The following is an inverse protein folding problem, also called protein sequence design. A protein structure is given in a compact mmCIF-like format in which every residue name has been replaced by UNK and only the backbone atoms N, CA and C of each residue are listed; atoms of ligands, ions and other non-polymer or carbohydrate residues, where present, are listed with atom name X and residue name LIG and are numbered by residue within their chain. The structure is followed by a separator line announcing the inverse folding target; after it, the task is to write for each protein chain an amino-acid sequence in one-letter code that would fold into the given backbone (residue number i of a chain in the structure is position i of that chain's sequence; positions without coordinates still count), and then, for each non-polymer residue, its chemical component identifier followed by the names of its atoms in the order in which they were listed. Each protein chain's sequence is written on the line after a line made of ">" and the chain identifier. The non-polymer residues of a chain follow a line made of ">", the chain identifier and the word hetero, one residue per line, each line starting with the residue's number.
data_IF_986567096273
#
_entry.id   IF_986567096273
#
_cell.length_a   1.000
_cell.length_b   1.000
_cell.length_c   1.000
_cell.angle_alpha   90.00
_cell.angle_beta   90.00
_cell.angle_gamma   90.00
#
_symmetry.space_group_name_H-M   'P 1'
#
loop_
_entity.id
_entity.type
_entity.pdbx_description
1 polymer ?
#
# COMPACT_ATOMS: atom_id res chain seq x y z
N UNK A 1 -8.04 15.61 -1.96
CA UNK A 1 -7.09 14.38 -1.24
C UNK A 1 -6.76 13.30 -2.16
N UNK A 2 -5.15 12.74 -2.03
CA UNK A 2 -4.97 11.78 -2.93
C UNK A 2 -4.10 11.00 -1.92
N UNK A 3 -4.39 9.52 -2.35
CA UNK A 3 -4.26 9.00 -0.75
C UNK A 3 -2.39 8.16 -1.39
N UNK A 4 -1.37 8.29 -0.26
CA UNK A 4 -0.26 7.09 -1.09
C UNK A 4 -0.07 5.81 -0.97
N UNK A 5 -0.42 5.12 -1.84
CA UNK A 5 -0.38 3.54 -2.02
C UNK A 5 1.04 2.99 -2.53
N UNK A 6 1.32 2.00 -1.46
CA UNK A 6 3.11 1.67 -1.07
C UNK A 6 2.97 0.29 -1.86
N UNK A 7 1.94 -0.32 -2.03
CA UNK A 7 2.03 -1.80 -2.62
C UNK A 7 2.97 -2.14 -3.87
N UNK A 8 2.86 -1.00 -5.00
CA UNK A 8 4.13 -1.15 -5.67
C UNK A 8 5.64 -1.52 -5.39
N UNK A 9 5.98 -0.88 -4.75
CA UNK A 9 7.08 -0.22 -3.87
C UNK A 9 7.71 -1.06 -2.89
N UNK A 10 6.65 -2.12 -2.69
CA UNK A 10 7.27 -2.57 -1.00
C UNK A 10 8.28 -3.59 -1.11
N UNK A 11 8.77 -3.94 -2.17
CA UNK A 11 9.93 -4.89 -2.53
C UNK A 11 11.45 -3.53 -2.09
N UNK A 12 11.00 -2.74 -2.52
CA UNK A 12 11.82 -1.27 -2.65
C UNK A 12 12.37 -1.31 -1.29
N UNK A 13 11.02 -0.79 -0.73
CA UNK A 13 11.27 -0.42 1.00
C UNK A 13 11.71 -1.63 1.98
N UNK A 14 11.23 -2.38 1.38
CA UNK A 14 11.72 -3.79 2.12
C UNK A 14 13.51 -3.74 1.98
N UNK A 15 13.98 -3.97 0.61
CA UNK A 15 15.23 -3.48 0.72
C UNK A 15 16.12 -2.39 0.70
N UNK A 16 15.37 -1.23 1.46
CA UNK A 16 16.16 -0.52 2.00
C UNK A 16 16.22 -0.12 3.40
N UNK A 17 15.58 -1.56 3.99
CA UNK A 17 15.41 -2.27 5.60
C UNK A 17 14.39 -0.95 6.48
N UNK A 18 13.44 -0.36 6.08
CA UNK A 18 12.37 0.45 6.46
C UNK A 18 11.72 -1.08 7.20
N UNK A 19 11.88 -0.60 8.68
CA UNK A 19 11.52 -1.35 10.10
C UNK A 19 10.10 -1.50 10.22
N UNK A 20 9.08 -0.08 9.63
CA UNK A 20 7.72 -0.03 10.55
C UNK A 20 7.11 0.86 9.08
N UNK A 21 6.42 0.13 8.46
CA UNK A 21 5.22 1.14 7.44
C UNK A 21 4.21 1.49 8.78
N UNK A 22 3.19 2.61 8.77
CA UNK A 22 2.02 3.66 9.48
C UNK A 22 1.57 3.80 8.58
N UNK A 23 -0.09 3.05 8.78
CA UNK A 23 -1.20 3.37 8.50
C UNK A 23 -1.90 4.03 8.96
N UNK A 24 -2.40 5.28 8.13
CA UNK A 24 -3.13 6.55 9.23
C UNK A 24 -4.54 6.86 9.13
N UNK A 25 -5.00 6.18 10.35
CA UNK A 25 -6.38 5.64 10.48
C UNK A 25 -7.56 7.18 10.95
N UNK A 26 -7.02 8.06 11.55
CA UNK A 26 -7.56 9.54 12.20
C UNK A 26 -8.78 10.08 10.89
N UNK A 27 -9.92 10.00 11.60
CA UNK A 27 -11.42 10.26 11.34
C UNK A 27 -11.76 9.23 9.96
N UNK A 28 -10.97 8.02 10.13
CA UNK A 28 -11.84 6.98 9.13
C UNK A 28 -12.51 6.12 10.35
N UNK A 29 -13.18 5.24 9.66
CA UNK A 29 -14.46 4.32 10.23
C UNK A 29 -13.69 3.07 10.60
N UNK A 30 -13.94 2.39 11.75
CA UNK A 30 -13.28 1.01 11.94
C UNK A 30 -13.47 -0.08 10.76
N UNK A 31 -14.30 0.45 9.83
CA UNK A 31 -14.54 -0.84 8.82
C UNK A 31 -13.17 -0.34 7.77
N UNK A 32 -12.79 1.20 7.39
CA UNK A 32 -12.00 1.74 6.67
C UNK A 32 -10.40 0.73 7.09
N UNK A 33 -10.13 0.86 8.80
CA UNK A 33 -9.10 0.78 9.05
C UNK A 33 -8.56 -0.88 9.25
N UNK A 34 -9.89 -1.47 9.47
CA UNK A 34 -9.59 -3.17 8.87
C UNK A 34 -8.89 -3.51 7.49
N UNK A 35 -9.86 -2.81 6.10
CA UNK A 35 -9.79 -2.93 5.36
C UNK A 35 -8.64 -2.81 4.78
N UNK A 36 -7.83 -1.58 5.16
CA UNK A 36 -6.69 -1.06 4.89
C UNK A 36 -5.23 -1.97 5.67
N UNK A 37 -5.43 -2.27 6.90
CA UNK A 37 -5.08 -3.19 7.98
C UNK A 37 -4.96 -4.75 6.97
N UNK A 38 -5.45 -4.98 6.89
CA UNK A 38 -5.80 -6.85 6.22
C UNK A 38 -4.80 -6.83 4.46
N UNK A 39 -5.61 -5.34 3.87
CA UNK A 39 -4.94 -5.87 2.42
C UNK A 39 -3.22 -5.54 2.91
N UNK A 40 -2.81 -4.91 3.77
CA UNK A 40 -1.27 -4.37 3.73
C UNK A 40 -0.77 -5.29 4.32
N UNK A 41 -1.24 -6.28 5.28
CA UNK A 41 -0.68 -7.25 6.13
C UNK A 41 -0.67 -8.65 5.01
N UNK A 42 -1.57 -9.20 4.25
CA UNK A 42 -1.37 -9.87 3.16
C UNK A 42 -0.46 -9.89 2.02
N UNK A 43 -0.02 -8.18 1.64
CA UNK A 43 1.13 -8.02 0.79
C UNK A 43 2.42 -8.28 1.42
N UNK A 44 2.41 -7.49 2.76
CA UNK A 44 3.72 -7.71 3.15
C UNK A 44 4.02 -9.01 3.97
N UNK A 45 2.35 -10.51 4.41
CA UNK A 45 3.46 -11.43 4.01
C UNK A 45 3.64 -12.21 3.03
N UNK A 46 2.82 -12.29 1.68
CA UNK A 46 3.56 -12.21 0.48
C UNK A 46 4.52 -11.76 0.15
N UNK A 47 5.15 -10.66 0.34
CA UNK A 47 6.71 -10.30 0.46
C UNK A 47 7.60 -11.22 1.31
N UNK A 48 7.12 -11.04 2.26
CA UNK A 48 8.39 -11.91 3.00
C UNK A 48 8.21 -13.29 2.77
N UNK A 49 7.21 -14.36 2.05
CA UNK A 49 7.26 -15.82 2.01
C UNK A 49 8.27 -15.49 0.66
N UNK A 50 7.92 -15.12 -0.19
CA UNK A 50 8.75 -15.15 -1.33
C UNK A 50 9.14 -13.60 -2.24
N UNK A 51 10.49 -13.12 -1.77
CA UNK A 51 10.41 -11.23 -1.97
C UNK A 51 11.25 -11.58 -3.59
N UNK A 52 11.55 -12.54 -4.40
CA UNK A 52 11.77 -12.62 -5.35
C UNK A 52 10.80 -12.82 -6.55
N UNK A 53 9.58 -13.28 -6.20
CA UNK A 53 8.29 -13.54 -6.96
C UNK A 53 6.69 -12.60 -6.29
N UNK A 54 7.41 -11.32 -5.63
CA UNK A 54 6.29 -10.56 -4.77
C UNK A 54 5.98 -9.98 -6.18
N UNK A 55 4.48 -10.35 -6.42
CA UNK A 55 3.57 -9.42 -7.34
C UNK A 55 2.43 -8.84 -6.21
N UNK A 56 1.93 -7.92 -6.76
CA UNK A 56 0.70 -7.18 -6.38
C UNK A 56 -0.78 -7.74 -6.60
N UNK A 57 -1.30 -8.39 -5.60
CA UNK A 57 -2.40 -9.30 -6.01
C UNK A 57 -3.53 -7.88 -6.16
N UNK A 58 -4.37 -8.32 -7.91
CA UNK A 58 -5.20 -7.24 -8.02
C UNK A 58 -6.61 -6.68 -6.86
N UNK A 59 -6.78 -8.14 -5.75
CA UNK A 59 -7.74 -7.79 -4.73
C UNK A 59 -7.30 -6.97 -4.00
N UNK A 60 -6.07 -6.57 -3.26
CA UNK A 60 -5.38 -5.59 -2.27
C UNK A 60 -5.46 -4.21 -3.15
N UNK A 61 -5.55 -4.15 -4.54
CA UNK A 61 -5.65 -2.96 -5.12
C UNK A 61 -6.68 -2.28 -5.32
N UNK A 62 -7.67 -2.81 -5.69
CA UNK A 62 -8.53 -2.80 -5.18
C UNK A 62 -9.51 -2.84 -4.02
N UNK A 63 -9.12 -3.41 -3.04
CA UNK A 63 -9.32 -3.62 -1.93
C UNK A 63 -9.04 -1.58 -1.18
N UNK A 64 -7.67 -1.16 -1.44
CA UNK A 64 -7.27 0.00 -0.90
C UNK A 64 -7.77 0.97 -1.91
N UNK A 65 -7.71 1.16 -3.05
CA UNK A 65 -8.83 1.99 -4.30
C UNK A 65 -10.15 2.16 -3.69
N UNK A 66 -10.94 1.32 -2.93
CA UNK A 66 -12.27 1.47 -2.78
C UNK A 66 -12.17 2.81 -1.80
N UNK A 67 -10.88 2.68 -1.09
CA UNK A 67 -11.04 3.21 0.61
C UNK A 67 -10.15 4.40 0.10
N UNK A 68 -9.64 4.56 -0.59
CA UNK A 68 -8.88 5.98 -1.16
C UNK A 68 -9.58 7.63 -1.25
N UNK A 69 -9.17 8.55 -0.49
CA UNK A 69 -10.44 9.63 -0.77
C UNK A 69 -10.03 10.36 -1.89
N UNK A 70 -10.92 10.68 -2.43
CA UNK A 70 -10.82 10.58 -3.77
C UNK A 70 -9.72 9.56 -4.97
N UNK A 71 -10.91 9.13 -5.77
CA UNK A 71 -10.75 7.71 -6.98
C UNK A 71 -8.90 8.03 -7.22
N UNK A 72 -8.16 8.41 -6.41
CA UNK A 72 -7.19 9.06 -7.35
C UNK A 72 -5.77 8.41 -6.27
N UNK A 73 -5.68 7.68 -6.17
CA UNK A 73 -3.92 6.57 -5.51
C UNK A 73 -2.73 7.31 -6.42
N UNK A 74 -1.84 8.32 -5.80
CA UNK A 74 -0.50 8.26 -6.06
C UNK A 74 0.88 7.75 -5.09
N UNK A 75 1.47 7.68 -6.08
CA UNK A 75 3.10 7.44 -5.45
C UNK A 75 3.65 8.96 -4.80
N UNK A 76 3.05 9.73 -4.96
CA UNK A 76 3.25 11.28 -4.54
C UNK A 76 5.06 11.57 -5.00
N UNK A 77 5.72 12.10 -4.07
CA UNK A 77 7.39 12.54 -4.52
C UNK A 77 7.76 11.69 -5.10
N UNK A 78 7.73 10.13 -5.21
CA UNK A 78 8.14 8.92 -6.32
C UNK A 78 7.57 8.57 -7.55
N UNK A 79 6.66 9.31 -8.21
CA UNK A 79 6.07 9.61 -9.38
C UNK A 79 6.63 10.54 -9.56
N UNK A 80 7.54 10.70 -10.88
CA UNK A 80 8.26 11.96 -11.86
C UNK A 80 8.19 11.30 -13.22
N UNK A 81 7.05 11.82 -13.59
CA UNK A 81 7.03 11.77 -15.22
C UNK A 81 7.71 12.45 -16.08
N UNK A 82 8.88 13.39 -15.80
CA UNK A 82 9.61 13.86 -16.31
C UNK A 82 10.56 13.38 -16.22
N UNK A 83 11.42 11.99 -15.55
CA UNK A 83 12.52 11.59 -15.98
C UNK A 83 12.06 10.05 -17.13
#
# INVERSE_FOLDING_TARGET
>A
PTSLNVLEVLPEIAAIGVAAIKVEGRQRSPTYVAQVTRAMRAALDALASDPEHFRVKPAWQAELARVSEGSQVTLGAYNRPWR
#
